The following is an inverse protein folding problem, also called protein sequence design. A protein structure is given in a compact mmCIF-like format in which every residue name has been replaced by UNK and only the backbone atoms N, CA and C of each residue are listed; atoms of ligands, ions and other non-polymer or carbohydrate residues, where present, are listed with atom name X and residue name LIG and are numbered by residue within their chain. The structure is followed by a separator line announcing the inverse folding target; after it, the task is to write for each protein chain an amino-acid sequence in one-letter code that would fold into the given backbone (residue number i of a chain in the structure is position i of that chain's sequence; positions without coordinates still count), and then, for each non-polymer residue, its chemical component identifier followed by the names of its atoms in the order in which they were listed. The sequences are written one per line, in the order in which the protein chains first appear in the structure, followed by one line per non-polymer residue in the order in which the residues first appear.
data_IF_544804521023
#
_entry.id   IF_544804521023
#
_cell.length_a   1.000
_cell.length_b   1.000
_cell.length_c   1.000
_cell.angle_alpha   90.00
_cell.angle_beta   90.00
_cell.angle_gamma   90.00
#
_symmetry.space_group_name_H-M   'P 1'
#
loop_
_entity.id
_entity.type
_entity.pdbx_description
1 polymer ?
#
# COMPACT_ATOMS: atom_id res chain seq x y z
N UNK A 1 -20.30 -18.51 -2.63
CA UNK A 1 -20.31 -18.76 -0.93
C UNK A 1 -19.75 -17.72 -0.44
N UNK A 2 -20.43 -16.90 1.06
CA UNK A 2 -20.11 -15.92 1.87
C UNK A 2 -18.79 -16.96 3.16
N UNK A 3 -17.97 -16.44 2.30
CA UNK A 3 -16.63 -17.33 3.24
C UNK A 3 -16.83 -17.08 4.97
N UNK A 4 -16.34 -17.97 5.49
CA UNK A 4 -16.01 -17.84 6.98
C UNK A 4 -15.16 -16.27 7.51
N UNK A 5 -16.25 -15.45 8.44
CA UNK A 5 -15.34 -14.23 8.41
C UNK A 5 -13.95 -14.00 9.14
N UNK A 6 -13.42 -14.18 8.14
CA UNK A 6 -11.61 -13.69 8.56
C UNK A 6 -11.59 -12.56 9.34
N UNK A 7 -11.37 -12.31 10.34
CA UNK A 7 -11.79 -11.23 10.68
C UNK A 7 -10.56 -9.88 9.80
N UNK A 8 -11.14 -8.98 9.13
CA UNK A 8 -10.09 -8.27 8.00
C UNK A 8 -9.63 -6.67 8.55
N UNK A 9 -9.54 -6.83 10.07
CA UNK A 9 -9.11 -5.97 10.92
C UNK A 9 -8.48 -6.57 12.02
N UNK A 10 -7.25 -5.59 12.67
CA UNK A 10 -6.46 -6.46 13.87
C UNK A 10 -7.82 -6.51 14.95
N UNK A 11 -7.68 -7.68 15.49
CA UNK A 11 -8.17 -8.19 16.89
C UNK A 11 -7.91 -7.30 18.03
N UNK A 12 -7.25 -7.00 18.37
CA UNK A 12 -6.93 -5.84 19.53
C UNK A 12 -6.87 -4.57 18.98
N UNK A 13 -7.92 -3.95 20.51
CA UNK A 13 -8.17 -2.30 20.39
C UNK A 13 -7.19 -1.41 19.56
N UNK A 14 -5.73 -1.71 19.75
CA UNK A 14 -4.78 -0.89 19.73
C UNK A 14 -4.92 -0.59 18.52
N UNK A 15 -4.23 -1.73 17.93
CA UNK A 15 -3.83 -1.87 16.33
C UNK A 15 -4.81 -1.65 15.39
N UNK A 16 -6.50 -2.04 15.77
CA UNK A 16 -6.97 -1.70 14.92
C UNK A 16 -7.42 -0.19 14.89
N UNK A 17 -7.62 0.46 15.97
CA UNK A 17 -7.80 2.12 16.42
C UNK A 17 -6.83 2.75 15.13
N UNK A 18 -5.90 2.14 15.03
CA UNK A 18 -4.38 2.54 14.23
C UNK A 18 -4.74 2.31 12.89
N UNK A 19 -5.11 0.82 12.29
CA UNK A 19 -5.61 0.63 11.09
C UNK A 19 -6.60 1.21 10.50
N UNK A 20 -7.40 1.76 11.12
CA UNK A 20 -8.77 2.97 10.24
C UNK A 20 -8.43 3.93 10.55
N UNK A 21 -7.49 4.61 11.42
CA UNK A 21 -6.99 6.29 11.16
C UNK A 21 -6.16 5.99 9.62
N UNK A 22 -4.87 5.19 9.58
CA UNK A 22 -4.17 5.37 8.79
C UNK A 22 -5.00 4.95 7.21
N UNK A 23 -6.38 4.08 7.34
CA UNK A 23 -6.95 3.92 5.91
C UNK A 23 -7.96 5.06 6.33
N UNK A 24 -8.70 6.19 6.67
CA UNK A 24 -9.02 7.40 6.46
C UNK A 24 -7.80 8.09 5.98
N UNK A 25 -7.01 8.40 6.82
CA UNK A 25 -5.72 8.95 6.27
C UNK A 25 -5.39 8.51 5.08
N UNK A 26 -5.32 7.40 4.19
CA UNK A 26 -5.16 7.16 2.86
C UNK A 26 -6.27 7.33 2.08
N UNK A 27 -7.44 7.35 2.60
CA UNK A 27 -8.71 7.62 1.90
C UNK A 27 -8.69 9.18 1.37
N UNK A 28 -8.21 9.77 2.46
CA UNK A 28 -8.62 11.50 2.34
C UNK A 28 -7.64 12.43 2.12
N UNK A 29 -6.35 11.74 2.35
CA UNK A 29 -4.73 12.28 1.79
C UNK A 29 -4.19 11.93 0.69
N UNK A 30 -2.76 12.82 0.45
CA UNK A 30 -2.07 12.35 -0.79
C UNK A 30 -2.77 13.02 -1.70
N UNK A 31 -3.26 14.04 -2.03
CA UNK A 31 -3.68 14.45 -3.73
C UNK A 31 -2.71 14.60 -4.44
N UNK A 32 -1.34 14.98 -4.26
CA UNK A 32 -0.44 15.43 -4.90
C UNK A 32 0.58 14.01 -5.64
N UNK A 33 0.65 13.00 -4.87
CA UNK A 33 0.80 11.54 -5.10
C UNK A 33 -0.08 11.17 -6.15
N UNK A 34 -1.35 11.27 -5.77
CA UNK A 34 -1.94 10.95 -6.91
C UNK A 34 -2.14 11.58 -8.12
N UNK A 35 -1.95 12.55 -8.10
CA UNK A 35 -1.94 13.71 -9.69
C UNK A 35 -0.60 13.33 -9.83
N UNK A 36 0.45 13.62 -9.65
CA UNK A 36 2.00 13.03 -10.28
C UNK A 36 1.82 11.92 -10.40
N UNK A 37 1.44 10.86 -9.34
CA UNK A 37 1.85 9.29 -10.03
C UNK A 37 0.75 8.41 -9.83
N UNK A 38 -0.30 8.72 -11.23
CA UNK A 38 -1.23 7.95 -11.46
C UNK A 38 -0.94 6.66 -11.82
N UNK A 39 -2.51 6.08 -10.67
CA UNK A 39 -2.38 4.50 -10.62
C UNK A 39 -2.40 3.74 -12.64
N UNK A 40 -1.27 2.82 -12.79
CA UNK A 40 -1.05 2.10 -13.84
C UNK A 40 -0.68 1.09 -13.55
N UNK A 41 -1.56 -0.55 -13.48
CA UNK A 41 -0.69 -1.93 -12.69
C UNK A 41 -0.44 -2.36 -13.97
N UNK A 42 0.17 -2.09 -15.20
CA UNK A 42 0.36 -2.69 -16.36
C UNK A 42 1.37 -2.22 -16.77
N UNK A 43 2.03 -0.88 -16.67
CA UNK A 43 3.00 0.10 -16.94
C UNK A 43 4.30 -0.39 -16.09
N UNK A 44 5.29 -0.13 -16.59
CA UNK A 44 6.85 0.51 -16.19
C UNK A 44 6.88 1.76 -16.67
N UNK A 45 6.80 2.49 -15.81
CA UNK A 45 7.25 4.28 -16.58
C UNK A 45 8.43 4.47 -15.59
N UNK A 46 9.31 5.44 -16.23
CA UNK A 46 10.48 6.33 -15.53
C UNK A 46 9.56 7.11 -14.33
N UNK A 47 10.35 7.85 -13.11
CA UNK A 47 10.16 8.35 -12.49
C UNK A 47 10.33 9.87 -13.19
N UNK A 48 8.94 10.50 -12.89
CA UNK A 48 9.10 12.02 -13.19
C UNK A 48 9.64 13.04 -12.17
N UNK A 49 10.08 14.15 -12.56
CA UNK A 49 10.65 15.14 -11.53
C UNK A 49 9.37 15.36 -10.20
N UNK A 50 9.74 15.01 -9.23
CA UNK A 50 8.90 15.33 -7.99
C UNK A 50 8.46 16.50 -7.46
N UNK A 51 7.15 17.07 -7.26
CA UNK A 51 7.24 18.27 -6.22
C UNK A 51 7.35 18.05 -5.02
N UNK A 52 8.33 19.16 -3.85
CA UNK A 52 8.26 18.70 -2.55
C UNK A 52 7.41 18.39 -2.03
N UNK A 53 5.71 18.72 -2.27
CA UNK A 53 4.63 18.06 -1.80
C UNK A 53 4.15 16.53 -2.17
N UNK A 54 4.68 15.95 -3.22
CA UNK A 54 4.58 14.77 -3.31
C UNK A 54 6.00 13.93 -3.32
N UNK A 55 6.81 14.70 -2.44
CA UNK A 55 7.95 14.03 -1.92
C UNK A 55 7.50 13.95 -0.60
N UNK A 56 6.73 14.96 -0.34
CA UNK A 56 6.36 15.04 1.70
C UNK A 56 5.29 13.97 1.50
N UNK A 57 4.26 13.49 0.59
CA UNK A 57 3.21 12.55 0.49
C UNK A 57 3.65 11.18 0.58
N UNK A 58 5.08 10.72 -0.26
CA UNK A 58 5.81 9.58 0.06
C UNK A 58 6.47 9.51 1.39
N UNK A 59 7.39 10.52 1.83
CA UNK A 59 7.92 9.92 3.19
C UNK A 59 6.77 9.87 4.16
N UNK A 60 5.67 10.71 4.12
CA UNK A 60 4.16 10.21 5.07
C UNK A 60 3.92 8.74 4.93
N UNK A 61 4.18 8.47 3.57
CA UNK A 61 3.31 6.94 3.53
C UNK A 61 4.34 6.19 4.37
N UNK A 62 5.76 6.51 3.70
CA UNK A 62 7.14 5.08 4.21
C UNK A 62 6.39 5.39 5.72
N UNK A 63 6.68 6.48 6.34
CA UNK A 63 6.50 6.89 7.98
C UNK A 63 5.58 5.76 8.49
N UNK A 64 4.29 5.57 7.85
CA UNK A 64 3.32 5.09 8.36
C UNK A 64 3.60 3.50 7.96
N UNK A 65 4.12 2.99 7.13
CA UNK A 65 3.85 1.65 6.64
C UNK A 65 5.34 1.51 7.98
N UNK A 66 6.70 1.79 7.66
CA UNK A 66 7.59 1.23 9.14
C UNK A 66 7.18 1.70 10.40
N UNK A 67 6.00 2.32 10.77
CA UNK A 67 5.40 2.78 12.50
C UNK A 67 4.74 1.49 12.12
N UNK A 68 3.76 1.03 11.42
CA UNK A 68 3.05 0.12 11.68
C UNK A 68 3.88 -1.37 12.03
N UNK A 69 4.59 -1.48 10.70
CA UNK A 69 5.62 -3.06 10.37
C UNK A 69 6.14 -3.04 12.13
N UNK A 70 6.93 -1.89 12.70
CA UNK A 70 7.33 -2.03 13.52
C UNK A 70 6.69 -2.46 14.72
N UNK A 71 5.77 -1.46 14.76
CA UNK A 71 4.58 -2.18 16.53
C UNK A 71 3.72 -3.20 16.06
N UNK A 72 3.23 -3.56 14.41
CA UNK A 72 2.42 -4.17 14.66
C UNK A 72 2.96 -5.68 13.60
N UNK A 73 3.85 -5.34 12.85
CA UNK A 73 4.05 -6.07 11.97
C UNK A 73 4.37 -7.85 11.91
N UNK A 74 4.46 -7.93 13.35
CA UNK A 74 4.79 -9.12 13.96
C UNK A 74 4.11 -10.44 13.39
N UNK A 75 4.35 -11.50 12.72
CA UNK A 75 3.72 -12.72 12.69
C UNK A 75 3.08 -12.98 11.03
N UNK A 76 3.62 -11.92 10.34
CA UNK A 76 3.56 -11.27 8.79
C UNK A 76 4.08 -10.78 7.85
N UNK A 77 4.08 -10.51 6.58
CA UNK A 77 4.21 -9.47 5.93
C UNK A 77 3.65 -8.11 5.40
N UNK A 78 2.48 -8.01 6.43
CA UNK A 78 1.70 -6.97 6.18
C UNK A 78 1.84 -5.62 7.07
N UNK A 79 0.98 -4.68 6.83
CA UNK A 79 1.18 -3.20 7.86
C UNK A 79 0.72 -3.69 9.41
N UNK A 80 0.07 -5.01 9.82
CA UNK A 80 -0.61 -5.55 10.93
C UNK A 80 0.12 -6.72 10.89
N UNK A 81 1.06 -7.23 10.61
CA UNK A 81 1.45 -8.65 10.30
C UNK A 81 0.66 -9.75 9.36
N UNK A 82 -0.85 -9.31 9.76
CA UNK A 82 -1.92 -10.34 8.74
C UNK A 82 -2.25 -9.54 7.81
N UNK A 83 -2.93 -9.84 7.08
CA UNK A 83 -3.85 -8.93 5.69
C UNK A 83 -4.83 -8.66 6.66
N UNK A 84 -4.91 -6.94 6.06
CA UNK A 84 -6.01 -6.36 6.65
C UNK A 84 -6.88 -4.99 5.30
N UNK A 85 -7.67 -4.43 5.99
CA UNK A 85 -8.44 -3.80 5.29
C UNK A 85 -7.18 -2.45 4.70
N UNK A 86 -6.60 -1.98 5.78
CA UNK A 86 -5.57 -1.49 5.73
C UNK A 86 -4.16 -1.39 4.41
N UNK A 87 -4.01 -2.60 4.75
CA UNK A 87 -3.04 -3.47 3.26
C UNK A 87 -4.03 -2.97 2.01
N UNK A 88 -5.50 -3.49 1.66
CA UNK A 88 -6.28 -3.15 0.63
C UNK A 88 -6.19 -2.03 0.57
N UNK A 89 -5.86 -0.89 1.54
CA UNK A 89 -6.27 0.95 1.26
C UNK A 89 -4.59 1.22 0.54
N UNK A 90 -3.93 0.46 0.87
CA UNK A 90 -2.51 0.96 0.46
C UNK A 90 -2.18 0.44 -0.81
N UNK A 91 -2.78 -0.87 -1.01
CA UNK A 91 -2.16 -1.54 -2.38
C UNK A 91 -1.91 -1.01 -3.41
N UNK A 92 -3.12 -0.05 -4.19
CA UNK A 92 -2.95 1.35 -4.99
C UNK A 92 -1.64 2.06 -4.70
N UNK A 93 -0.84 2.40 -3.53
CA UNK A 93 0.18 2.88 -3.68
C UNK A 93 1.48 2.21 -3.61
N UNK A 94 1.44 0.93 -3.84
CA UNK A 94 2.40 0.02 -3.87
C UNK A 94 2.59 -0.27 -5.35
N UNK A 95 1.29 -0.31 -5.89
CA UNK A 95 1.19 -0.23 -7.15
C UNK A 95 2.03 0.85 -7.98
N UNK A 96 1.73 2.40 -7.70
CA UNK A 96 2.15 3.48 -7.68
C UNK A 96 3.79 3.45 -8.23
N UNK A 97 4.24 3.08 -6.77
CA UNK A 97 5.53 3.11 -5.90
C UNK A 97 6.53 1.94 -7.19
N UNK A 98 6.21 1.16 -7.55
CA UNK A 98 6.92 -0.15 -8.50
C UNK A 98 6.42 0.29 -10.08
N UNK A 99 5.36 1.02 -10.25
CA UNK A 99 5.05 1.65 -11.29
C UNK A 99 6.24 2.44 -11.86
N UNK A 100 6.63 3.41 -11.33
CA UNK A 100 7.48 4.40 -11.28
C UNK A 100 8.83 4.56 -10.75
N UNK A 101 9.21 2.99 -10.14
CA UNK A 101 10.19 2.85 -9.37
C UNK A 101 10.58 3.63 -8.41
N UNK A 102 9.38 4.27 -7.43
CA UNK A 102 10.00 5.35 -6.32
C UNK A 102 11.00 4.53 -5.58
N UNK A 103 11.91 5.75 -4.78
CA UNK A 103 12.74 4.88 -4.09
C UNK A 103 12.47 4.49 -2.88
N UNK A 104 12.54 3.16 -2.35
CA UNK A 104 11.82 3.18 -0.73
C UNK A 104 12.98 2.19 -0.15
N UNK A 105 12.90 2.38 1.35
CA UNK A 105 13.85 2.23 2.27
C UNK A 105 13.31 0.55 2.28
N UNK A 106 14.38 -0.52 2.84
CA UNK A 106 14.06 -1.61 2.59
C UNK A 106 12.54 -2.08 3.46
N UNK A 107 12.14 -1.47 4.73
CA UNK A 107 10.71 -2.08 5.32
C UNK A 107 9.29 -1.53 4.24
N UNK A 108 9.45 -0.83 3.44
CA UNK A 108 8.47 0.50 2.12
C UNK A 108 8.35 -0.94 1.24
N UNK A 109 9.70 -1.12 0.60
CA UNK A 109 10.22 -2.12 -0.31
C UNK A 109 9.30 -3.33 -0.25
N UNK A 110 10.02 -4.08 0.63
CA UNK A 110 9.44 -5.40 1.49
C UNK A 110 7.80 -5.34 1.82
N UNK A 111 7.32 -4.67 2.21
CA UNK A 111 5.90 -4.24 2.20
C UNK A 111 5.52 -4.42 0.57
N UNK A 112 6.02 -3.30 -0.30
CA UNK A 112 5.53 -2.91 -1.94
C UNK A 112 5.21 -4.77 -2.49
N UNK A 113 6.26 -5.81 -2.12
CA UNK A 113 6.60 -6.59 -2.86
C UNK A 113 6.16 -7.88 -2.22
N UNK A 114 5.73 -8.78 -0.74
CA UNK A 114 4.56 -8.49 -0.44
C UNK A 114 3.57 -8.36 -0.76
N UNK A 115 3.00 -6.98 -0.96
CA UNK A 115 1.39 -6.70 -1.56
C UNK A 115 1.16 -7.20 -3.01
N UNK A 116 2.73 -6.94 -3.58
CA UNK A 116 2.25 -6.97 -5.29
C UNK A 116 2.15 -8.98 -5.33
N UNK A 117 3.09 -9.58 -4.54
CA UNK A 117 3.25 -11.15 -4.64
C UNK A 117 1.94 -11.95 -3.97
N UNK A 118 0.64 -10.81 -3.75
CA UNK A 118 -0.49 -11.62 -3.88
C UNK A 118 -1.30 -12.29 -4.89
N UNK A 119 -1.64 -13.30 -4.77
CA UNK A 119 -2.57 -14.05 -5.79
C UNK A 119 -3.31 -13.39 -6.31
N UNK A 120 -4.45 -12.41 -5.79
CA UNK A 120 -5.12 -11.52 -6.68
C UNK A 120 -5.09 -10.09 -6.76
N UNK A 121 -3.63 -9.40 -6.64
CA UNK A 121 -2.94 -8.79 -7.17
C UNK A 121 -2.64 -8.98 -9.01
N UNK A 122 -1.67 -10.25 -8.44
CA UNK A 122 -1.45 -10.81 -9.59
C UNK A 122 -2.31 -10.83 -10.84
N UNK A 123 -3.45 -11.71 -10.33
CA UNK A 123 -4.56 -11.46 -11.46
C UNK A 123 -4.88 -10.31 -12.00
N UNK A 124 -5.34 -9.31 -10.92
CA UNK A 124 -5.51 -7.95 -11.45
C UNK A 124 -4.67 -6.92 -12.45
N UNK A 125 -3.52 -7.40 -11.79
CA UNK A 125 -2.34 -7.44 -12.76
C UNK A 125 -2.27 -7.63 -14.03
N UNK A 126 -2.49 -8.81 -14.43
CA UNK A 126 -2.54 -9.52 -15.76
C UNK A 126 -3.61 -8.96 -15.72
N UNK A 127 -5.00 -8.95 -15.61
CA UNK A 127 -5.73 -8.51 -16.75
C UNK A 127 -5.80 -7.11 -16.79
N UNK A 128 -5.29 -6.12 -16.36
CA UNK A 128 -5.14 -4.75 -16.83
C UNK A 128 -4.29 -4.75 -18.28
N UNK A 129 -3.13 -5.68 -18.27
CA UNK A 129 -2.07 -5.96 -19.38
C UNK A 129 -2.97 -6.63 -20.20
N UNK A 130 -4.17 -6.94 -20.17
CA UNK A 130 -4.95 -7.28 -21.46
C UNK A 130 -5.86 -6.45 -22.50
N UNK A 131 -6.40 -5.57 -21.25
CA UNK A 131 -7.04 -4.55 -21.96
C UNK A 131 -6.29 -3.21 -22.63
N UNK A 132 -4.84 -3.24 -23.13
CA UNK A 132 -4.73 -2.60 -23.76
C UNK A 132 -3.54 -2.93 -25.14
#
# INVERSE_FOLDING_TARGET
ELACAVPLWPENRAPRAVARAISAEMHSGFPDLRTQLPMDAGASLPLPALSPETLADIRRIQAIWTDCRSRFGAGGPFLFGGWSIADAMFAPVATRFSTYGVGLDEVCRAYVEATLAMPAMQRWIAAAKQEE
#
